data_IF_734366055319
#
_entry.id   IF_734366055319
#
_cell.length_a   1.000
_cell.length_b   1.000
_cell.length_c   1.000
_cell.angle_alpha   90.00
_cell.angle_beta   90.00
_cell.angle_gamma   90.00
#
_symmetry.space_group_name_H-M   'P 1'
#
loop_
_entity.id
_entity.type
_entity.pdbx_description
1 polymer ?
#
# COMPACT_ATOMS: atom_id res chain seq x y z
N UNK A 1 -14.25 8.11 -2.96
CA UNK A 1 -12.83 7.84 -2.71
C UNK A 1 -13.78 6.22 -2.34
N UNK A 2 -13.75 5.17 -3.17
CA UNK A 2 -13.80 4.04 -2.92
C UNK A 2 -13.25 3.60 -1.60
N UNK A 3 -14.56 3.26 -0.71
CA UNK A 3 -14.01 2.82 0.84
C UNK A 3 -13.01 0.99 0.60
N UNK A 4 -12.31 0.94 0.98
CA UNK A 4 -11.85 0.09 1.71
C UNK A 4 -12.27 -1.37 2.15
N UNK A 5 -13.81 -1.01 2.03
CA UNK A 5 -14.77 -2.12 1.92
C UNK A 5 -15.32 -2.67 0.40
N UNK A 6 -14.59 -2.49 -0.49
CA UNK A 6 -14.65 -2.80 -1.73
C UNK A 6 -13.80 -4.16 -1.66
N UNK A 7 -12.52 -4.36 -1.07
CA UNK A 7 -11.82 -5.68 -1.02
C UNK A 7 -12.46 -6.90 -0.76
N UNK A 8 -11.97 -7.99 -1.76
CA UNK A 8 -12.25 -9.15 -1.47
C UNK A 8 -11.74 -9.87 -0.18
N UNK A 9 -12.25 -10.68 0.53
CA UNK A 9 -11.19 -11.42 1.85
C UNK A 9 -10.11 -12.02 1.40
N UNK A 10 -9.42 -12.45 0.08
CA UNK A 10 -8.04 -12.67 -0.39
C UNK A 10 -7.46 -12.00 -0.65
N UNK A 11 -7.90 -10.15 -1.02
CA UNK A 11 -6.90 -8.90 -0.60
C UNK A 11 -7.29 -8.67 0.11
N UNK A 12 -8.01 -8.49 0.82
CA UNK A 12 -7.72 -7.71 2.44
C UNK A 12 -6.76 -8.82 3.13
N UNK A 13 -6.40 -9.85 3.20
CA UNK A 13 -5.52 -10.52 3.68
C UNK A 13 -4.50 -10.63 2.82
N UNK A 14 -4.39 -10.77 1.86
CA UNK A 14 -3.21 -10.35 1.37
C UNK A 14 -2.34 -8.60 1.69
N UNK A 15 -2.86 -8.08 1.52
CA UNK A 15 -2.60 -6.23 1.78
C UNK A 15 -2.47 -6.48 3.54
N UNK A 16 -3.09 -7.10 3.88
CA UNK A 16 -2.28 -7.18 5.58
C UNK A 16 -1.27 -7.89 5.84
N UNK A 17 -1.12 -9.21 4.88
CA UNK A 17 0.49 -9.69 5.55
C UNK A 17 1.68 -8.52 4.57
N UNK A 18 1.12 -7.65 3.77
CA UNK A 18 2.13 -7.19 2.82
C UNK A 18 2.79 -5.97 3.93
N UNK A 19 1.37 -5.43 4.45
CA UNK A 19 1.48 -4.27 5.22
C UNK A 19 2.39 -4.72 6.66
N UNK A 20 2.14 -5.41 7.13
CA UNK A 20 2.84 -6.38 7.96
C UNK A 20 4.31 -6.59 8.29
N UNK A 21 4.80 -6.87 6.87
CA UNK A 21 6.43 -6.97 6.02
C UNK A 21 6.83 -5.40 6.13
N UNK A 22 5.92 -4.57 6.09
CA UNK A 22 6.24 -3.10 5.62
C UNK A 22 6.36 -2.38 6.89
N UNK A 23 6.24 -2.49 7.87
CA UNK A 23 6.20 -2.16 9.58
C UNK A 23 7.74 -1.77 9.87
N UNK A 24 8.56 -2.58 9.41
CA UNK A 24 9.75 -2.45 9.57
C UNK A 24 10.46 -1.33 9.11
N UNK A 25 10.22 -0.99 8.27
CA UNK A 25 10.57 0.24 7.09
C UNK A 25 9.34 1.11 6.79
N UNK A 26 8.93 1.80 8.54
CA UNK A 26 8.50 2.90 9.05
C UNK A 26 6.90 3.24 7.84
N UNK A 27 6.17 2.04 6.88
CA UNK A 27 5.00 2.58 6.61
C UNK A 27 4.13 1.63 8.07
N UNK A 28 2.60 2.04 7.66
CA UNK A 28 1.71 1.79 8.81
C UNK A 28 2.25 1.91 10.15
N UNK A 29 2.85 3.45 10.49
CA UNK A 29 3.61 3.71 12.46
C UNK A 29 2.07 2.98 13.08
N UNK A 30 1.11 3.28 12.52
CA UNK A 30 -0.17 3.37 13.43
C UNK A 30 -0.79 2.16 13.88
N UNK A 31 -0.24 0.85 13.45
CA UNK A 31 -0.74 -0.03 13.48
C UNK A 31 -1.79 -1.31 12.86
N UNK A 32 -2.75 0.09 11.71
CA UNK A 32 -4.15 0.06 11.86
C UNK A 32 -4.36 -0.75 10.57
N UNK A 33 -3.36 -1.26 10.18
CA UNK A 33 -3.04 -2.11 8.41
C UNK A 33 -4.28 -1.90 7.44
N UNK A 34 -5.20 -2.63 6.83
CA UNK A 34 -5.93 -2.11 6.14
C UNK A 34 -7.26 -1.03 6.32
N UNK A 35 -7.07 -0.69 7.62
CA UNK A 35 -7.97 0.18 7.97
C UNK A 35 -7.49 1.71 8.22
N UNK A 36 -6.04 1.60 7.83
CA UNK A 36 -4.99 2.73 7.88
C UNK A 36 -5.74 4.03 7.50
N UNK A 37 -5.59 5.11 7.43
CA UNK A 37 -6.24 6.47 6.68
C UNK A 37 -4.89 6.93 5.83
N UNK A 38 -4.24 6.19 5.51
CA UNK A 38 -3.31 6.43 4.42
C UNK A 38 -2.54 5.65 4.13
N UNK A 39 -3.53 4.60 3.85
CA UNK A 39 -3.79 3.28 2.57
C UNK A 39 -5.15 3.85 1.96
N UNK A 40 -4.45 3.56 0.28
CA UNK A 40 -5.57 4.07 -0.63
C UNK A 40 -5.61 2.57 -1.70
N UNK A 41 -7.16 2.59 -1.87
CA UNK A 41 -6.85 1.41 -2.74
C UNK A 41 -8.12 1.98 -4.05
N UNK A 42 -7.56 1.44 -4.93
CA UNK A 42 -8.69 1.55 -6.23
C UNK A 42 -8.98 0.39 -7.42
N UNK A 43 -10.23 0.32 -7.46
CA UNK A 43 -10.70 -0.49 -8.30
C UNK A 43 -10.20 -0.68 -10.15
N UNK A 44 -9.32 -1.56 -10.33
CA UNK A 44 -8.24 -1.57 -11.70
C UNK A 44 -9.03 -2.12 -12.82
N UNK A 45 -10.17 -2.81 -12.29
CA UNK A 45 -11.09 -3.35 -13.41
C UNK A 45 -10.85 -4.88 -13.24
N UNK A 46 -11.75 -5.72 -14.09
CA UNK A 46 -11.51 -7.25 -13.74
C UNK A 46 -11.28 -7.32 -12.36
N UNK A 47 -12.13 -7.00 -11.64
CA UNK A 47 -11.73 -7.69 -9.81
C UNK A 47 -10.32 -7.32 -8.82
N UNK A 48 -9.93 -6.64 -10.11
CA UNK A 48 -8.11 -6.31 -9.57
C UNK A 48 -8.50 -4.79 -8.84
N UNK A 49 -7.56 -4.48 -7.85
CA UNK A 49 -7.38 -3.74 -7.07
C UNK A 49 -5.97 -3.18 -7.15
N UNK A 50 -5.79 -1.99 -7.29
CA UNK A 50 -4.38 -0.81 -7.23
C UNK A 50 -4.72 -0.25 -5.77
N UNK A 51 -3.24 -0.49 -4.81
CA UNK A 51 -3.11 0.06 -3.35
C UNK A 51 -1.95 0.79 -4.05
N UNK A 52 -1.80 1.65 -2.80
CA UNK A 52 -0.60 2.60 -2.17
C UNK A 52 -0.84 2.98 -0.80
N UNK A 53 0.59 3.55 -0.40
CA UNK A 53 0.83 3.89 1.11
C UNK A 53 2.12 4.83 0.54
N UNK A 54 2.32 5.34 1.61
CA UNK A 54 2.75 6.96 1.75
C UNK A 54 3.50 6.80 3.02
N UNK A 55 4.83 6.35 3.46
CA UNK A 55 5.83 6.24 4.27
C UNK A 55 6.64 7.99 4.34
N UNK A 56 7.26 7.75 5.70
CA UNK A 56 8.32 8.84 5.97
C UNK A 56 9.13 8.95 5.21
N UNK A 57 9.80 8.27 4.36
CA UNK A 57 11.19 7.81 4.04
C UNK A 57 10.92 7.22 2.34
N UNK A 58 9.25 7.09 2.35
CA UNK A 58 9.10 6.28 0.45
C UNK A 58 7.68 6.29 0.38
N UNK A 59 7.62 5.28 -0.32
CA UNK A 59 6.13 4.87 -1.08
C UNK A 59 5.95 3.27 -1.61
N UNK A 60 5.41 2.92 -1.11
CA UNK A 60 5.11 1.73 -1.27
C UNK A 60 3.34 1.32 -2.14
N UNK A 61 3.60 0.45 -3.41
CA UNK A 61 2.26 0.53 -3.95
C UNK A 61 2.22 -1.23 -4.89
N UNK A 62 1.03 -1.14 -5.23
CA UNK A 62 0.95 -3.13 -5.75
C UNK A 62 -0.03 -2.74 -6.28
N UNK A 63 -0.52 -4.16 -7.17
CA UNK A 63 -2.05 -4.37 -7.33
C UNK A 63 -2.30 -6.04 -6.92
N UNK A 64 -3.24 -6.31 -6.56
CA UNK A 64 -3.66 -7.22 -6.39
C UNK A 64 -5.24 -8.17 -7.22
N UNK A 65 -5.11 -9.40 -7.70
CA UNK A 65 -6.62 -9.94 -8.09
C UNK A 65 -7.40 -10.07 -6.82
N UNK A 66 -8.64 -10.74 -7.58
CA UNK A 66 -9.79 -11.52 -6.46
C UNK A 66 -9.50 -12.33 -5.38
N UNK A 67 -8.17 -12.74 -5.43
CA UNK A 67 -7.12 -13.92 -5.01
C UNK A 67 -6.45 -13.44 -4.06
N UNK A 68 -5.97 -12.14 -4.32
CA UNK A 68 -5.09 -11.88 -3.63
C UNK A 68 -3.63 -11.81 -3.96
N UNK A 69 -3.68 -12.51 -5.23
CA UNK A 69 -1.94 -12.73 -5.63
C UNK A 69 -2.47 -11.40 -6.79
N UNK A 70 -1.02 -11.21 -6.52
CA UNK A 70 -0.35 -9.58 -7.06
C UNK A 70 1.19 -9.65 -7.00
N UNK A 71 1.39 -8.16 -7.25
CA UNK A 71 2.75 -7.74 -7.23
C UNK A 71 2.81 -6.50 -6.99
N UNK A 72 3.49 -5.80 -5.88
CA UNK A 72 4.42 -4.32 -4.76
C UNK A 72 5.84 -4.83 -4.87
N UNK A 73 5.92 -3.30 -5.18
CA UNK A 73 6.74 -2.66 -4.97
C UNK A 73 7.49 -1.43 -3.95
N UNK A 74 8.57 -1.41 -3.70
CA UNK A 74 8.46 -0.11 -2.55
C UNK A 74 9.55 0.82 -3.74
N UNK A 75 9.28 1.95 -3.56
CA UNK A 75 10.21 3.35 -3.81
C UNK A 75 10.58 4.40 -2.78
N UNK A 76 11.83 4.29 -2.81
CA UNK A 76 12.27 5.31 -2.15
C UNK A 76 12.21 6.43 -2.23
N UNK A 77 11.54 7.38 -1.87
CA UNK A 77 11.63 8.80 -1.52
C UNK A 77 13.00 9.36 -1.57
N UNK A 78 13.45 9.38 -3.01
CA UNK A 78 15.08 10.28 -2.73
C UNK A 78 14.50 11.99 -2.70
N UNK A 79 14.55 12.61 -1.46
CA UNK A 79 14.83 14.20 -2.06
C UNK A 79 15.94 14.94 -2.26
N UNK A 80 16.33 15.28 -3.08
CA UNK A 80 17.30 15.83 -3.42
C UNK A 80 17.79 16.43 -2.15
N UNK A 81 18.80 16.12 -2.08
CA UNK A 81 19.64 17.09 -1.23
C UNK A 81 20.05 18.34 -2.16
N UNK A 82 19.22 19.14 -2.06
CA UNK A 82 19.60 20.75 -2.95
C UNK A 82 20.37 21.12 -2.03
N UNK A 83 22.19 20.47 -2.19
CA UNK A 83 23.11 21.70 -2.31
C UNK A 83 23.06 22.85 -2.72
N UNK A 84 22.58 23.69 -1.39
CA UNK A 84 22.80 24.82 -1.76
C UNK A 84 23.97 25.09 -2.18
N UNK A 85 24.29 25.66 -3.60
CA UNK A 85 25.52 26.29 -4.47
C UNK A 85 25.43 27.82 -4.20
#
# INVERSE_FOLDING_TARGET
MKNITDLTYGQALALGSILDGLRPRGFDADGLGVYSPNLHVEAAGGGRVNWWLDGDDGFANGSLDRRGHGLWWLRRAYGPNLHRV
#
